data_IF_040958230206
#
_entry.id   IF_040958230206
#
_cell.length_a   1.000
_cell.length_b   1.000
_cell.length_c   1.000
_cell.angle_alpha   90.00
_cell.angle_beta   90.00
_cell.angle_gamma   90.00
#
_symmetry.space_group_name_H-M   'P 1'
#
loop_
_entity.id
_entity.type
_entity.pdbx_description
1 polymer ?
#
# COMPACT_ATOMS: atom_id res chain seq x y z
N UNK A 1 -13.51 17.15 -8.96
CA UNK A 1 -13.70 15.58 -8.99
C UNK A 1 -13.04 14.73 -8.74
N UNK A 2 -11.80 14.78 -9.21
CA UNK A 2 -10.72 14.27 -8.63
C UNK A 2 -10.57 13.86 -7.22
N UNK A 3 -10.59 14.65 -6.33
CA UNK A 3 -10.47 14.51 -4.73
C UNK A 3 -11.67 13.37 -4.69
N UNK A 4 -12.78 13.72 -5.16
CA UNK A 4 -13.93 12.90 -4.32
C UNK A 4 -13.81 11.23 -5.12
N UNK A 5 -12.99 11.19 -6.39
CA UNK A 5 -12.85 9.48 -6.78
C UNK A 5 -11.60 9.38 -5.75
N UNK A 6 -10.73 10.22 -5.71
CA UNK A 6 -9.73 9.40 -4.81
C UNK A 6 -10.18 9.04 -3.44
N UNK A 7 -11.03 9.95 -2.71
CA UNK A 7 -11.57 9.44 -1.49
C UNK A 7 -12.34 8.11 -1.69
N UNK A 8 -13.29 7.74 -2.52
CA UNK A 8 -13.72 6.56 -2.47
C UNK A 8 -12.90 5.21 -2.93
N UNK A 9 -11.76 5.58 -4.10
CA UNK A 9 -11.38 5.02 -4.01
C UNK A 9 -10.28 4.47 -2.52
N UNK A 10 -10.07 5.10 -1.92
CA UNK A 10 -9.11 4.77 -0.75
C UNK A 10 -10.42 4.19 0.35
N UNK A 11 -11.35 4.91 -0.01
CA UNK A 11 -12.29 4.33 1.48
C UNK A 11 -12.76 2.83 1.15
N UNK A 12 -12.91 2.74 -0.45
CA UNK A 12 -13.21 1.03 -0.68
C UNK A 12 -12.15 0.48 -0.52
N UNK A 13 -10.85 0.87 -0.80
CA UNK A 13 -9.28 0.07 -0.60
C UNK A 13 -9.36 -0.43 1.04
N UNK A 14 -9.65 0.52 2.08
CA UNK A 14 -10.08 0.19 3.27
C UNK A 14 -11.14 -0.46 3.73
N UNK A 15 -12.11 -0.38 3.55
CA UNK A 15 -13.29 -1.43 3.37
C UNK A 15 -12.50 -2.81 3.59
N UNK A 16 -11.93 -3.26 1.79
CA UNK A 16 -11.55 -4.15 1.57
C UNK A 16 -11.00 -4.76 2.59
N UNK A 17 -9.89 -3.99 2.79
CA UNK A 17 -8.50 -4.28 3.79
C UNK A 17 -9.31 -4.63 4.90
N UNK A 18 -9.82 -4.12 5.76
CA UNK A 18 -10.67 -4.34 6.71
C UNK A 18 -11.74 -5.99 7.00
N UNK A 19 -12.64 -6.21 5.75
CA UNK A 19 -13.45 -7.14 5.32
C UNK A 19 -12.52 -8.55 4.96
N UNK A 20 -11.09 -8.16 3.78
CA UNK A 20 -10.21 -9.32 4.10
C UNK A 20 -9.70 -9.65 5.52
N UNK A 21 -9.12 -8.80 6.16
CA UNK A 21 -8.27 -9.41 7.32
C UNK A 21 -9.29 -9.63 8.97
N UNK A 22 -10.83 -9.38 8.51
CA UNK A 22 -11.34 -10.19 9.92
C UNK A 22 -12.27 -11.87 8.90
N UNK A 23 -12.19 -11.68 7.96
CA UNK A 23 -12.75 -12.51 7.13
C UNK A 23 -11.96 -14.14 7.26
N UNK A 24 -10.63 -13.67 6.85
CA UNK A 24 -9.27 -14.70 6.52
C UNK A 24 -8.37 -14.14 8.01
N UNK A 25 -8.70 -14.60 9.09
CA UNK A 25 -8.08 -14.91 10.86
C UNK A 25 -7.62 -15.72 10.92
N UNK A 26 -8.02 -16.97 9.08
CA UNK A 26 -6.35 -17.72 9.32
C UNK A 26 -5.13 -17.53 9.17
N UNK A 27 -3.91 -17.88 9.88
CA UNK A 27 -2.73 -17.53 9.89
C UNK A 27 -1.97 -17.83 8.08
N UNK A 28 -1.60 -17.04 7.44
CA UNK A 28 -0.86 -16.81 6.15
C UNK A 28 0.53 -17.66 6.65
N UNK A 29 1.04 -18.69 6.47
CA UNK A 29 2.27 -19.30 6.25
C UNK A 29 3.22 -19.03 5.29
N UNK A 30 3.83 -17.43 6.29
CA UNK A 30 4.60 -16.78 5.13
C UNK A 30 6.14 -17.34 5.77
N UNK A 31 7.15 -18.05 4.67
CA UNK A 31 8.35 -18.13 5.22
C UNK A 31 8.66 -16.44 4.78
N UNK A 32 9.31 -16.18 5.94
CA UNK A 32 10.16 -15.13 6.25
C UNK A 32 11.54 -15.14 6.02
N UNK A 33 11.58 -14.52 4.59
CA UNK A 33 12.73 -14.60 3.66
C UNK A 33 13.57 -15.81 3.77
N UNK A 34 12.73 -17.00 3.60
CA UNK A 34 13.45 -18.33 3.48
C UNK A 34 13.55 -18.68 4.82
N UNK A 35 13.69 -18.41 5.92
CA UNK A 35 14.09 -18.98 7.14
C UNK A 35 12.99 -19.64 8.35
N UNK A 36 11.93 -19.11 8.31
CA UNK A 36 10.85 -19.89 9.19
C UNK A 36 9.25 -19.50 8.91
N UNK A 37 8.82 -20.31 8.84
CA UNK A 37 7.58 -19.60 8.58
C UNK A 37 6.63 -19.11 9.86
N UNK A 38 6.93 -17.94 9.56
CA UNK A 38 5.45 -17.62 11.27
C UNK A 38 4.52 -17.35 10.27
N UNK A 39 3.70 -17.62 10.78
CA UNK A 39 1.98 -17.84 10.61
C UNK A 39 1.35 -16.06 11.15
N UNK A 40 1.54 -15.43 10.26
CA UNK A 40 0.71 -14.10 10.11
C UNK A 40 -0.62 -13.76 9.68
N UNK A 41 -1.49 -12.98 10.52
CA UNK A 41 -2.50 -12.50 9.94
C UNK A 41 -2.61 -11.92 8.59
N UNK A 42 -3.83 -12.25 7.87
CA UNK A 42 -3.69 -11.61 6.08
C UNK A 42 -3.78 -9.97 6.37
N UNK A 43 -4.47 -9.56 7.55
CA UNK A 43 -4.58 -8.33 7.41
C UNK A 43 -3.11 -7.54 7.84
N UNK A 44 -2.26 -7.88 8.81
CA UNK A 44 -0.46 -7.58 8.98
C UNK A 44 0.06 -7.46 7.15
N UNK A 45 -0.05 -8.58 6.71
CA UNK A 45 0.36 -8.44 4.98
C UNK A 45 0.20 -7.41 4.48
N UNK A 46 -1.51 -7.51 4.36
CA UNK A 46 -2.55 -6.59 4.00
C UNK A 46 -1.45 -4.90 3.92
N UNK A 47 -1.49 -4.53 5.28
CA UNK A 47 -1.09 -3.48 5.89
C UNK A 47 0.20 -2.98 5.27
N UNK A 48 1.00 -3.93 5.78
CA UNK A 48 2.78 -3.69 4.89
C UNK A 48 2.64 -3.98 3.31
N UNK A 49 1.61 -4.49 2.74
CA UNK A 49 1.86 -4.48 1.40
C UNK A 49 1.24 -2.27 0.96
N UNK A 50 0.42 -2.56 1.41
CA UNK A 50 -0.47 -1.37 0.98
C UNK A 50 0.21 0.05 1.87
N UNK A 51 1.21 -0.08 3.11
CA UNK A 51 2.58 0.94 3.54
C UNK A 51 3.41 0.98 2.48
N UNK A 52 3.96 -0.02 1.61
CA UNK A 52 4.87 -0.10 0.70
C UNK A 52 4.78 0.86 -0.23
N UNK A 53 3.46 0.52 -1.07
CA UNK A 53 2.98 0.98 -2.13
C UNK A 53 2.83 2.33 -1.87
N UNK A 54 2.40 2.97 -0.64
CA UNK A 54 2.30 4.28 -0.71
C UNK A 54 3.40 5.05 -0.28
N UNK A 55 4.41 4.41 0.32
CA UNK A 55 5.57 4.88 0.48
C UNK A 55 6.58 5.25 -0.71
N UNK A 56 6.39 3.93 -1.34
CA UNK A 56 6.82 3.83 -3.06
C UNK A 56 6.04 4.84 -3.64
N UNK A 57 5.14 5.02 -3.93
CA UNK A 57 4.57 5.61 -4.63
C UNK A 57 4.82 7.82 -4.21
N UNK A 58 4.86 7.98 -3.06
CA UNK A 58 5.44 9.37 -2.66
C UNK A 58 6.49 9.60 -2.89
N UNK A 59 7.29 8.41 -2.92
CA UNK A 59 8.83 8.20 -3.12
C UNK A 59 9.35 8.79 -4.82
N UNK A 60 8.47 7.87 -5.89
CA UNK A 60 8.53 7.79 -6.83
C UNK A 60 8.37 9.53 -7.27
N UNK A 61 7.02 9.57 -6.94
CA UNK A 61 7.10 11.36 -6.88
C UNK A 61 8.22 11.91 -6.43
N UNK A 62 8.93 12.34 -5.94
CA UNK A 62 9.86 12.75 -5.02
C UNK A 62 11.08 12.93 -5.88
N UNK A 63 10.91 11.55 -6.27
CA UNK A 63 12.22 11.09 -7.39
C UNK A 63 12.10 11.90 -8.48
N UNK A 64 10.42 11.53 -9.27
CA UNK A 64 10.11 12.33 -10.72
C UNK A 64 10.61 14.07 -10.51
N UNK A 65 10.27 14.55 -9.82
CA UNK A 65 10.40 15.94 -9.48
C UNK A 65 11.50 16.47 -9.19
N UNK A 66 12.35 15.44 -8.86
CA UNK A 66 14.01 15.83 -8.55
C UNK A 66 14.58 15.78 -9.48
N UNK A 67 14.23 14.65 -10.63
CA UNK A 67 14.96 14.42 -11.69
C UNK A 67 14.46 15.30 -12.82
N UNK A 68 13.31 15.86 -12.60
CA UNK A 68 12.52 16.54 -13.79
C UNK A 68 12.72 18.06 -13.08
N UNK A 69 13.50 18.61 -12.66
CA UNK A 69 13.44 19.98 -12.21
C UNK A 69 12.31 20.91 -13.29
N UNK A 70 11.44 21.51 -13.33
CA UNK A 70 10.49 22.43 -13.69
C UNK A 70 11.55 23.78 -14.35
N UNK A 71 12.62 23.19 -15.54
CA UNK A 71 13.20 23.74 -16.84
C UNK A 71 12.06 24.52 -17.80
N UNK A 72 11.65 25.60 -17.03
CA UNK A 72 10.68 27.03 -18.25
C UNK A 72 9.45 27.23 -17.95
N UNK A 73 8.49 27.94 -17.82
CA UNK A 73 8.76 28.93 -18.52
C UNK A 73 8.31 30.34 -17.31
N UNK A 74 9.11 31.51 -17.25
CA UNK A 74 8.40 32.84 -17.17
C UNK A 74 8.02 33.14 -18.36
#
# INVERSE_FOLDING_TARGET
MANLLTCLVVALWIVAMAILSVQNAESVSLQFLGLQSIQMPIGVVLGMSASVGVIGGALAQILWHSFHPRNGHQ
#
